data_IF_551770691207
#
_entry.id   IF_551770691207
#
_cell.length_a   1.000
_cell.length_b   1.000
_cell.length_c   1.000
_cell.angle_alpha   90.00
_cell.angle_beta   90.00
_cell.angle_gamma   90.00
#
_symmetry.space_group_name_H-M   'P 1'
#
loop_
_entity.id
_entity.type
_entity.pdbx_description
1 polymer ?
#
# COMPACT_ATOMS: atom_id res chain seq x y z
N UNK A 1 -3.21 1.46 -29.40
CA UNK A 1 -4.07 1.98 -28.59
C UNK A 1 -2.55 2.69 -27.50
N UNK A 2 -2.14 3.95 -26.69
CA UNK A 2 -1.61 4.15 -25.57
C UNK A 2 -2.71 3.20 -24.50
N UNK A 3 -1.94 2.77 -23.80
CA UNK A 3 -2.40 2.17 -22.48
C UNK A 3 -3.06 3.55 -21.49
N UNK A 4 -4.33 3.60 -21.50
CA UNK A 4 -4.72 4.58 -20.61
C UNK A 4 -4.54 4.65 -19.08
N UNK A 5 -4.13 3.49 -18.87
CA UNK A 5 -3.76 3.48 -17.14
C UNK A 5 -2.02 4.18 -17.13
N UNK A 6 -2.18 4.62 -16.42
CA UNK A 6 -0.88 5.40 -15.91
C UNK A 6 -0.28 4.18 -14.37
N UNK A 7 0.57 3.40 -14.85
CA UNK A 7 0.87 2.73 -13.79
C UNK A 7 2.22 2.63 -13.53
N UNK A 8 3.01 3.63 -12.69
CA UNK A 8 4.54 3.78 -12.41
C UNK A 8 5.46 3.11 -10.84
N UNK A 9 6.44 1.93 -10.85
CA UNK A 9 6.98 2.51 -9.66
C UNK A 9 8.18 3.23 -9.41
N UNK A 10 8.02 4.21 -8.75
CA UNK A 10 8.99 5.41 -8.42
C UNK A 10 10.36 5.40 -7.48
N UNK A 11 11.03 6.26 -6.74
CA UNK A 11 12.55 6.17 -6.56
C UNK A 11 12.96 5.20 -5.38
N UNK A 12 11.87 5.25 -4.50
CA UNK A 12 12.45 4.20 -3.34
C UNK A 12 11.81 2.63 -3.92
N UNK A 13 11.29 2.45 -4.33
CA UNK A 13 10.43 0.91 -4.57
C UNK A 13 8.98 0.42 -4.12
N UNK A 14 9.22 1.41 -2.67
CA UNK A 14 8.02 1.27 -1.99
C UNK A 14 6.69 1.85 -2.69
N UNK A 15 7.43 3.49 -3.32
CA UNK A 15 6.68 4.24 -3.63
C UNK A 15 5.49 3.88 -5.22
N UNK A 16 4.24 4.12 -5.73
CA UNK A 16 3.81 4.21 -6.84
C UNK A 16 3.11 5.17 -6.95
N UNK A 17 3.15 5.66 -8.53
CA UNK A 17 1.65 6.50 -8.91
C UNK A 17 1.01 5.51 -9.95
N UNK A 18 -0.48 5.68 -9.64
CA UNK A 18 -1.43 5.11 -10.42
C UNK A 18 -2.40 6.31 -11.06
N UNK A 19 -2.63 6.35 -12.61
CA UNK A 19 -3.86 7.34 -12.69
C UNK A 19 -4.00 7.24 -14.47
N UNK A 20 -4.85 8.15 -14.68
CA UNK A 20 -4.66 7.66 -16.33
C UNK A 20 -4.36 9.00 -16.92
N UNK A 21 -3.82 8.75 -17.73
CA UNK A 21 -3.11 9.33 -19.10
C UNK A 21 -3.97 10.16 -19.99
N UNK A 22 -4.92 10.00 -19.89
CA UNK A 22 -6.01 10.39 -20.66
C UNK A 22 -6.33 12.04 -19.99
N UNK A 23 -6.82 12.01 -18.13
CA UNK A 23 -6.96 13.28 -17.97
C UNK A 23 -5.93 13.86 -17.11
N UNK A 24 -4.51 13.09 -17.11
CA UNK A 24 -3.27 13.47 -16.57
C UNK A 24 -3.47 13.53 -15.28
N UNK A 25 -4.42 12.94 -14.03
CA UNK A 25 -4.33 13.08 -12.91
C UNK A 25 -4.11 11.35 -12.40
N UNK A 26 -3.09 11.34 -11.33
CA UNK A 26 -2.60 10.78 -10.57
C UNK A 26 -2.47 10.39 -9.13
N UNK A 27 -2.83 9.53 -8.58
CA UNK A 27 -2.65 8.91 -6.92
C UNK A 27 -0.92 9.05 -6.50
N UNK A 28 -0.80 9.05 -6.01
CA UNK A 28 0.54 8.60 -5.38
C UNK A 28 0.22 7.48 -4.00
N UNK A 29 1.08 6.44 -4.16
CA UNK A 29 0.65 5.77 -3.44
C UNK A 29 2.32 5.74 -2.22
N UNK A 30 1.84 5.92 -0.82
CA UNK A 30 3.27 5.82 -0.06
C UNK A 30 4.20 6.55 -0.30
N UNK A 31 4.26 8.26 -0.48
CA UNK A 31 5.03 8.79 -0.83
C UNK A 31 6.16 9.06 0.55
N UNK A 32 6.70 7.93 0.88
CA UNK A 32 7.97 8.77 1.80
C UNK A 32 9.40 8.64 1.40
N UNK A 33 10.24 9.58 1.71
CA UNK A 33 11.92 9.51 1.95
C UNK A 33 11.79 11.05 1.15
N UNK A 34 11.48 10.64 -0.16
CA UNK A 34 11.55 11.97 -1.37
C UNK A 34 10.00 12.68 -1.89
N UNK A 35 9.09 13.27 -1.29
CA UNK A 35 7.68 13.17 -1.56
C UNK A 35 7.92 14.13 -2.87
N UNK A 36 8.42 15.30 -2.83
CA UNK A 36 9.01 16.23 -3.78
C UNK A 36 9.68 16.07 -5.04
N UNK A 37 10.85 15.10 -4.72
CA UNK A 37 10.88 14.46 -6.22
C UNK A 37 10.05 13.31 -7.05
N UNK A 38 9.30 12.62 -6.03
CA UNK A 38 8.01 11.82 -6.67
C UNK A 38 7.02 12.75 -7.21
N UNK A 39 6.77 13.68 -6.85
CA UNK A 39 6.18 15.03 -7.81
C UNK A 39 6.93 15.52 -8.67
N UNK A 40 7.98 16.04 -9.01
CA UNK A 40 8.75 15.92 -9.73
C UNK A 40 8.54 15.03 -10.78
N UNK A 41 8.80 13.94 -10.64
CA UNK A 41 8.55 12.43 -11.65
C UNK A 41 7.44 11.69 -12.05
N UNK A 42 6.33 12.22 -11.62
CA UNK A 42 5.69 12.03 -12.66
C UNK A 42 4.77 13.32 -13.09
N UNK A 43 5.22 14.78 -12.89
CA UNK A 43 5.07 16.10 -14.10
C UNK A 43 5.51 15.71 -14.87
N UNK A 44 7.15 15.59 -15.22
CA UNK A 44 7.87 14.60 -16.23
C UNK A 44 7.10 14.13 -17.17
N UNK A 45 5.94 12.84 -17.01
CA UNK A 45 5.12 12.03 -17.26
C UNK A 45 3.77 13.09 -17.64
N UNK A 46 3.90 13.96 -17.63
CA UNK A 46 2.62 15.20 -18.00
C UNK A 46 1.42 14.59 -16.62
N UNK A 47 2.00 14.22 -15.47
CA UNK A 47 0.66 13.83 -14.74
C UNK A 47 0.62 15.02 -13.18
N UNK A 48 -0.41 15.25 -12.96
CA UNK A 48 -0.82 15.68 -11.89
C UNK A 48 -1.18 15.08 -10.32
N UNK A 49 -0.36 14.98 -9.08
CA UNK A 49 -1.31 14.24 -8.12
C UNK A 49 -2.70 15.23 -7.52
N UNK A 50 -3.55 13.67 -7.29
CA UNK A 50 -4.86 14.36 -7.07
C UNK A 50 -5.13 14.12 -5.67
N UNK A 51 -4.35 13.17 -4.96
CA UNK A 51 -4.22 12.36 -4.03
C UNK A 51 -3.64 11.44 -3.73
N UNK A 52 -3.09 11.17 -1.82
CA UNK A 52 -2.21 10.26 -1.30
C UNK A 52 -3.14 9.45 -1.47
N UNK A 53 -2.71 7.79 -1.37
CA UNK A 53 -3.04 6.34 -0.54
C UNK A 53 -2.19 6.38 0.23
N UNK A 54 -2.21 5.78 1.38
CA UNK A 54 -1.43 5.24 2.23
C UNK A 54 -1.88 3.67 2.71
N UNK A 55 -0.98 2.83 2.10
CA UNK A 55 -1.28 1.33 2.48
C UNK A 55 -1.29 0.73 4.13
N UNK A 56 -0.16 1.61 4.86
CA UNK A 56 -0.37 1.76 6.29
C UNK A 56 0.69 2.76 6.86
N UNK A 57 0.58 3.22 7.83
CA UNK A 57 0.91 4.21 9.01
C UNK A 57 2.09 4.55 8.92
N UNK A 58 3.04 3.30 8.90
CA UNK A 58 5.23 3.11 8.93
C UNK A 58 5.41 4.57 8.24
N UNK A 59 6.68 4.62 9.22
CA UNK A 59 7.08 5.66 8.91
C UNK A 59 7.66 6.11 7.17
N UNK A 60 8.32 4.64 7.02
CA UNK A 60 8.59 4.18 5.15
C UNK A 60 7.74 4.13 4.27
N UNK A 61 6.24 4.39 4.98
CA UNK A 61 5.88 4.39 3.68
C UNK A 61 4.59 6.08 3.85
N UNK A 62 4.44 6.21 5.25
CA UNK A 62 3.82 7.95 5.50
C UNK A 62 4.56 8.65 5.52
N UNK A 63 5.53 8.52 6.15
CA UNK A 63 6.60 9.88 6.50
C UNK A 63 6.58 9.19 8.27
N UNK A 64 7.44 10.36 9.25
CA UNK A 64 7.50 10.21 10.52
C UNK A 64 8.53 9.75 11.11
N UNK A 65 8.58 9.20 12.21
CA UNK A 65 9.85 8.40 12.87
C UNK A 65 10.28 7.15 13.19
N UNK A 66 11.44 6.83 12.23
CA UNK A 66 11.35 5.53 12.04
C UNK A 66 13.08 5.28 12.94
N UNK A 67 13.20 4.43 14.47
CA UNK A 67 14.07 4.55 14.88
C UNK A 67 14.56 5.47 15.52
N UNK A 68 14.59 6.77 15.29
CA UNK A 68 15.18 7.71 15.53
C UNK A 68 15.42 8.91 15.02
N UNK A 69 15.41 8.28 13.50
CA UNK A 69 15.76 8.97 12.61
C UNK A 69 14.04 9.64 11.85
N UNK A 70 13.96 11.06 10.80
CA UNK A 70 12.73 11.15 10.93
C UNK A 70 12.78 11.32 9.02
N UNK A 71 11.60 10.66 8.67
CA UNK A 71 11.60 10.20 7.41
C UNK A 71 10.37 11.26 6.82
N UNK A 72 10.66 12.07 6.25
CA UNK A 72 9.90 12.80 4.88
C UNK A 72 8.83 12.12 4.19
N UNK A 73 7.65 12.51 3.88
CA UNK A 73 6.57 11.76 3.18
C UNK A 73 5.48 12.14 3.25
N UNK A 74 4.11 11.86 3.40
CA UNK A 74 3.24 12.53 3.15
C UNK A 74 2.50 14.23 3.40
N UNK A 75 3.23 14.48 5.17
CA UNK A 75 2.94 15.48 5.60
C UNK A 75 3.64 16.45 4.57
N UNK A 76 5.00 16.76 4.68
CA UNK A 76 5.99 17.25 3.84
C UNK A 76 5.14 17.84 2.19
N UNK A 77 4.43 16.23 1.59
CA UNK A 77 3.95 16.37 0.71
C UNK A 77 2.92 17.64 0.35
N UNK A 78 1.76 17.51 1.17
CA UNK A 78 1.08 18.21 1.98
C UNK A 78 1.29 19.78 1.95
N UNK A 79 2.21 19.76 2.22
CA UNK A 79 3.09 21.65 2.50
C UNK A 79 3.10 22.30 1.33
N UNK A 80 2.96 21.33 0.08
CA UNK A 80 3.01 21.70 -1.38
C UNK A 80 1.81 21.64 -2.29
N UNK A 81 1.32 20.52 -2.21
CA UNK A 81 -0.51 20.22 -2.37
C UNK A 81 -1.27 20.09 -1.50
N UNK A 82 -2.89 20.24 -1.78
CA UNK A 82 -4.01 20.26 -1.38
C UNK A 82 -4.58 19.15 -1.58
N UNK A 83 -4.36 18.39 -1.69
CA UNK A 83 -4.85 16.76 -2.03
C UNK A 83 -5.26 15.60 -0.62
N UNK A 84 -6.43 15.23 -0.85
CA UNK A 84 -7.01 14.50 -0.04
C UNK A 84 -5.90 12.83 0.62
N UNK A 85 -5.79 12.51 1.46
CA UNK A 85 -4.84 11.18 1.96
C UNK A 85 -5.79 9.98 2.17
N UNK A 86 -6.12 9.16 1.26
CA UNK A 86 -6.82 8.00 1.41
C UNK A 86 -6.85 7.02 2.35
N UNK A 87 -7.13 6.46 3.36
CA UNK A 87 -6.48 5.43 4.46
C UNK A 87 -7.93 4.88 4.70
N UNK A 88 -7.57 3.25 5.29
CA UNK A 88 -8.82 3.00 6.11
C UNK A 88 -9.25 3.64 7.10
N UNK A 89 -10.77 3.86 7.66
CA UNK A 89 -10.96 4.10 8.93
C UNK A 89 -9.92 3.97 10.46
N UNK A 90 -9.81 2.40 10.56
CA UNK A 90 -8.44 2.09 11.33
C UNK A 90 -7.66 2.28 11.67
N UNK A 91 -7.13 2.87 10.18
CA UNK A 91 -5.51 3.38 10.79
C UNK A 91 -5.32 4.93 10.68
N UNK A 92 -6.32 5.77 10.25
CA UNK A 92 -6.55 7.30 10.87
C UNK A 92 -6.07 7.65 11.96
N UNK A 93 -6.26 7.30 13.13
CA UNK A 93 -5.92 7.91 13.99
C UNK A 93 -3.53 7.58 14.34
N UNK A 94 -3.73 6.37 13.86
CA UNK A 94 -2.12 6.04 13.89
C UNK A 94 -1.11 6.89 12.97
N UNK A 95 -1.79 7.10 11.61
CA UNK A 95 -1.37 8.06 10.30
C UNK A 95 -0.84 9.19 11.32
N UNK A 96 -2.49 9.93 11.73
CA UNK A 96 -1.86 11.23 12.33
C UNK A 96 -0.99 11.75 13.84
N UNK A 97 -1.05 10.08 14.56
CA UNK A 97 0.14 10.43 15.58
C UNK A 97 1.58 10.23 14.98
N UNK A 98 2.06 9.28 13.95
CA UNK A 98 2.85 8.82 13.28
C UNK A 98 3.65 9.60 12.67
N UNK A 99 3.08 10.22 11.85
CA UNK A 99 3.40 11.05 10.34
C UNK A 99 3.56 12.62 11.02
N UNK A 100 2.30 12.66 11.87
CA UNK A 100 1.96 14.43 11.70
C UNK A 100 0.77 14.68 11.01
N UNK A 101 0.75 14.06 9.53
CA UNK A 101 -0.74 14.53 9.20
C UNK A 101 -1.90 14.99 9.28
N UNK A 102 -2.32 15.90 9.58
CA UNK A 102 -3.62 16.16 10.29
C UNK A 102 -5.10 15.93 9.81
N UNK A 103 -5.59 15.28 10.64
CA UNK A 103 -7.20 14.90 10.61
C UNK A 103 -8.12 15.07 9.19
N UNK A 104 -7.88 16.56 9.25
CA UNK A 104 -8.93 17.07 8.05
C UNK A 104 -8.51 16.48 6.72
N UNK A 105 -7.22 16.55 6.36
CA UNK A 105 -6.23 15.48 5.38
C UNK A 105 -6.98 14.25 4.90
N UNK A 106 -7.25 13.51 5.77
CA UNK A 106 -7.55 12.08 5.86
C UNK A 106 -8.90 12.12 5.04
N UNK A 107 -9.07 11.05 4.31
CA UNK A 107 -10.42 10.14 4.11
C UNK A 107 -10.45 9.12 4.32
N UNK A 108 -11.39 8.88 5.19
CA UNK A 108 -11.26 7.10 5.69
C UNK A 108 -12.41 6.39 4.65
N UNK A 109 -11.61 5.03 4.56
CA UNK A 109 -12.48 4.33 3.68
C UNK A 109 -12.91 3.09 4.23
N UNK A 110 -13.80 2.01 3.75
CA UNK A 110 -14.23 0.08 3.78
C UNK A 110 -13.52 -0.32 3.28
N UNK A 111 -13.81 -1.42 3.28
CA UNK A 111 -12.70 -2.36 2.24
C UNK A 111 -13.84 -2.29 1.23
N UNK A 112 -13.56 -2.36 -0.22
CA UNK A 112 -14.27 -2.65 -1.30
C UNK A 112 -14.54 -1.34 -1.92
N UNK A 113 -14.53 -0.12 -0.91
CA UNK A 113 -14.87 1.69 -1.66
C UNK A 113 -13.70 1.50 -3.34
N UNK A 114 -13.93 2.03 -4.12
CA UNK A 114 -13.39 2.43 -4.81
C UNK A 114 -13.08 4.12 -5.30
N UNK A 115 -11.67 4.05 -5.54
CA UNK A 115 -11.74 5.50 -5.86
C UNK A 115 -11.46 5.78 -7.51
N UNK A 116 -11.89 6.76 -7.66
CA UNK A 116 -11.13 7.40 -9.22
C UNK A 116 -10.61 8.40 -9.23
N UNK A 117 -9.72 8.18 -9.99
CA UNK A 117 -8.64 9.02 -10.62
C UNK A 117 -8.91 9.17 -12.29
N UNK A 118 -9.33 9.97 -12.79
CA UNK A 118 -10.34 9.97 -14.20
C UNK A 118 -11.11 8.59 -14.33
N UNK A 119 -10.61 8.00 -15.22
CA UNK A 119 -11.86 6.65 -15.42
C UNK A 119 -11.14 5.38 -14.80
N UNK A 120 -10.31 5.68 -14.53
CA UNK A 120 -9.32 4.17 -13.24
C UNK A 120 -10.17 3.97 -12.16
N UNK A 121 -10.25 2.94 -12.18
CA UNK A 121 -10.80 2.50 -10.51
C UNK A 121 -10.09 2.02 -9.82
N UNK A 122 -9.65 2.20 -8.47
CA UNK A 122 -8.45 2.04 -7.94
C UNK A 122 -9.63 1.17 -6.40
N UNK A 123 -9.50 -0.30 -6.16
CA UNK A 123 -10.14 -0.53 -5.21
C UNK A 123 -9.38 -0.93 -3.68
N UNK A 124 -9.96 -0.32 -2.89
CA UNK A 124 -8.57 -0.07 -1.55
C UNK A 124 -9.63 -1.98 -0.73
N UNK A 125 -8.75 -2.47 -0.50
CA UNK A 125 -9.29 -3.85 0.17
C UNK A 125 -8.39 -3.83 1.47
N UNK A 126 -9.36 -3.30 2.69
CA UNK A 126 -8.81 -3.60 3.86
C UNK A 126 -8.09 -5.39 3.88
N UNK A 127 -7.18 -5.02 4.54
CA UNK A 127 -5.50 -6.02 4.82
C UNK A 127 -4.82 -6.40 6.34
N UNK A 128 -5.70 -6.04 7.62
CA UNK A 128 -5.35 -5.40 8.70
C UNK A 128 -4.31 -7.14 9.02
N UNK A 129 -3.51 -7.20 9.77
CA UNK A 129 -2.73 -7.77 10.96
C UNK A 129 -1.44 -7.08 10.63
N UNK A 130 -0.84 -6.42 9.75
CA UNK A 130 0.72 -5.26 10.10
C UNK A 130 0.25 -4.38 10.63
N UNK A 131 -0.66 -3.70 10.38
CA UNK A 131 -1.20 -2.32 11.03
C UNK A 131 -2.62 -2.68 11.27
N UNK A 132 -3.47 -1.77 12.30
CA UNK A 132 -5.10 -2.14 12.10
C UNK A 132 -5.78 -2.02 10.95
N UNK A 133 -5.26 -0.84 9.92
CA UNK A 133 -6.43 -0.50 9.33
C UNK A 133 -5.03 -0.71 7.93
N UNK A 134 -4.07 -1.72 7.49
CA UNK A 134 -3.62 -1.62 6.38
C UNK A 134 -4.37 -2.19 5.44
N UNK A 135 -4.00 -1.77 4.28
CA UNK A 135 -4.86 -1.73 2.88
C UNK A 135 -3.67 -2.16 1.73
N UNK A 136 -4.70 -2.98 0.85
CA UNK A 136 -3.80 -2.92 -0.13
C UNK A 136 -4.93 -2.05 -1.17
N UNK A 137 -3.98 -2.19 -2.69
CA UNK A 137 -4.99 -0.93 -3.98
C UNK A 137 -4.91 -1.73 -4.75
N UNK A 138 -5.97 -2.58 -5.17
CA UNK A 138 -6.22 -3.08 -6.67
C UNK A 138 -6.75 -2.29 -7.84
N UNK A 139 -5.81 -2.20 -8.64
CA UNK A 139 -6.11 -1.58 -9.96
C UNK A 139 -5.49 -2.74 -11.31
N UNK A 140 -6.76 -3.13 -12.50
CA UNK A 140 -6.15 -3.40 -13.58
C UNK A 140 -5.61 -4.25 -13.93
N UNK A 141 -5.88 -5.68 -12.31
CA UNK A 141 -5.20 -7.16 -12.09
C UNK A 141 -3.75 -6.47 -11.98
N UNK A 142 -3.69 -5.51 -11.22
CA UNK A 142 -2.05 -5.28 -10.24
C UNK A 142 -2.62 -4.65 -8.62
N UNK A 143 -1.87 -5.42 -7.82
CA UNK A 143 -2.36 -5.38 -6.46
C UNK A 143 -0.88 -4.56 -5.93
N UNK A 144 -1.22 -3.42 -4.96
CA UNK A 144 -0.37 -3.21 -4.37
C UNK A 144 -0.24 -3.20 -3.04
N UNK A 145 0.32 -4.12 -2.24
CA UNK A 145 -0.23 -4.89 -1.00
C UNK A 145 0.54 -4.07 0.15
N UNK A 146 1.80 -3.10 0.18
CA UNK A 146 2.38 -3.19 1.44
C UNK A 146 2.74 -3.69 1.74
N UNK A 147 3.31 -3.60 3.21
CA UNK A 147 3.76 -4.62 3.94
C UNK A 147 2.37 -5.77 4.08
N UNK A 148 1.45 -5.70 3.65
CA UNK A 148 0.70 -7.12 3.65
C UNK A 148 0.94 -8.19 3.53
N UNK A 149 1.15 -8.60 2.46
CA UNK A 149 1.99 -9.68 1.73
C UNK A 149 2.84 -9.13 0.85
N UNK A 150 3.76 -9.85 0.58
CA UNK A 150 5.41 -9.67 0.00
C UNK A 150 6.00 -11.33 -1.08
N UNK A 151 6.62 -10.90 -1.62
CA UNK A 151 6.64 -12.34 -2.72
C UNK A 151 6.88 -13.60 -1.94
N UNK A 152 7.91 -13.12 -1.08
CA UNK A 152 8.42 -14.37 0.28
C UNK A 152 8.05 -13.52 1.30
N UNK A 153 7.17 -14.29 2.42
CA UNK A 153 6.77 -13.71 3.67
C UNK A 153 5.46 -12.81 3.55
N UNK A 154 5.37 -12.17 4.66
CA UNK A 154 4.04 -11.22 4.69
C UNK A 154 4.77 -10.08 5.99
N UNK A 155 4.59 -9.08 5.91
CA UNK A 155 4.63 -7.96 7.20
C UNK A 155 4.55 -8.54 8.76
N UNK A 156 5.31 -7.91 9.31
CA UNK A 156 5.95 -8.52 10.84
C UNK A 156 4.29 -8.33 11.41
N UNK A 157 4.13 -8.45 12.41
CA UNK A 157 3.02 -9.36 13.54
C UNK A 157 3.36 -8.83 14.96
N UNK A 158 4.38 -8.56 15.31
CA UNK A 158 5.21 -7.85 16.32
C UNK A 158 5.35 -6.30 16.64
N UNK A 159 4.60 -5.68 15.73
CA UNK A 159 5.06 -4.01 15.74
C UNK A 159 3.22 -3.58 16.56
N UNK A 160 3.64 -2.29 16.98
CA UNK A 160 2.57 -1.83 17.42
C UNK A 160 1.62 -1.72 16.76
N UNK A 161 -0.10 -1.98 17.10
CA UNK A 161 -1.28 -2.67 16.41
C UNK A 161 -1.18 -3.52 15.60
N UNK A 162 -0.08 -4.50 15.35
CA UNK A 162 -0.03 -5.74 14.77
C UNK A 162 -1.04 -6.63 15.44
N UNK A 163 -1.58 -7.74 14.47
CA UNK A 163 -2.30 -8.92 15.26
C UNK A 163 -1.81 -10.16 13.88
N UNK A 164 -1.49 -11.20 14.82
CA UNK A 164 -0.99 -11.94 13.99
C UNK A 164 -2.37 -12.93 13.25
N UNK A 165 -3.21 -12.91 13.79
CA UNK A 165 -4.55 -13.91 14.03
C UNK A 165 -5.08 -13.22 12.60
N UNK A 166 -5.41 -11.67 12.68
CA UNK A 166 -5.94 -10.77 11.54
C UNK A 166 -5.20 -11.32 10.15
N UNK A 167 -4.03 -11.20 10.65
CA UNK A 167 -3.16 -11.41 9.61
C UNK A 167 -2.92 -12.93 8.63
N UNK A 168 -3.34 -13.71 9.47
CA UNK A 168 -3.70 -15.22 8.96
C UNK A 168 -4.98 -14.85 8.62
N UNK A 169 -5.78 -14.47 8.93
CA UNK A 169 -7.33 -14.17 8.23
C UNK A 169 -7.39 -13.28 6.84
N UNK A 170 -6.54 -12.26 6.93
CA UNK A 170 -6.44 -11.35 5.73
C UNK A 170 -5.51 -12.40 4.24
N UNK A 171 -4.82 -13.09 4.89
CA UNK A 171 -3.92 -13.57 3.56
C UNK A 171 -4.77 -14.63 3.25
N UNK A 172 -5.50 -15.66 4.42
CA UNK A 172 -6.41 -16.99 4.09
C UNK A 172 -7.64 -16.60 3.65
N UNK A 173 -8.09 -15.44 4.21
CA UNK A 173 -9.83 -15.35 3.55
C UNK A 173 -9.76 -13.62 2.82
N UNK A 174 -9.18 -12.97 3.33
CA UNK A 174 -9.50 -11.80 1.92
C UNK A 174 -8.62 -11.62 0.53
N UNK A 175 -7.84 -12.03 0.58
CA UNK A 175 -6.79 -12.21 -0.75
C UNK A 175 -6.95 -13.60 -1.14
N UNK A 176 -7.70 -14.38 -0.95
CA UNK A 176 -7.74 -15.83 -1.21
C UNK A 176 -8.70 -16.19 -2.55
N UNK A 177 -9.60 -14.80 -3.05
CA UNK A 177 -10.34 -15.22 -4.03
C UNK A 177 -9.66 -13.94 -5.32
N UNK A 178 -8.83 -13.41 -4.86
CA UNK A 178 -8.00 -12.75 -5.77
C UNK A 178 -7.53 -13.63 -7.20
N UNK A 179 -7.97 -13.33 -8.92
CA UNK A 179 -6.82 -13.80 -9.48
C UNK A 179 -5.70 -13.91 -9.16
N UNK A 180 -5.62 -15.49 -9.64
CA UNK A 180 -3.62 -16.05 -9.48
C UNK A 180 -3.22 -15.49 -10.39
N UNK A 181 -3.77 -14.94 -11.74
CA UNK A 181 -2.64 -13.66 -12.68
C UNK A 181 -3.06 -12.43 -12.51
N UNK A 182 -3.27 -11.97 -10.95
CA UNK A 182 -3.44 -10.90 -10.38
C UNK A 182 -1.59 -10.56 -10.24
N UNK A 183 -1.13 -9.27 -10.79
CA UNK A 183 0.43 -9.06 -10.54
C UNK A 183 0.64 -8.64 -9.06
N UNK A 184 1.31 -8.80 -8.09
CA UNK A 184 1.86 -8.41 -6.41
C UNK A 184 2.77 -7.62 -6.82
N UNK A 185 2.38 -6.02 -6.32
CA UNK A 185 3.80 -5.01 -6.20
C UNK A 185 3.79 -4.82 -4.79
N UNK A 186 4.88 -5.38 -4.23
CA UNK A 186 5.12 -5.21 -2.30
C UNK A 186 5.51 -4.21 -2.02
N UNK A 187 5.48 -3.72 -0.99
CA UNK A 187 5.94 -2.37 -0.34
C UNK A 187 7.39 -2.25 -0.26
N UNK A 188 7.99 -4.04 0.20
CA UNK A 188 9.62 -4.15 0.29
C UNK A 188 9.78 -5.08 -0.58
N UNK A 189 11.38 -4.67 -1.75
CA UNK A 189 11.74 -6.10 -1.84
C UNK A 189 12.77 -7.23 -1.18
N UNK A 190 11.59 -8.29 -0.43
CA UNK A 190 12.76 -9.03 0.06
C UNK A 190 12.77 -10.58 -0.90
N UNK A 191 12.67 -10.44 -1.96
CA UNK A 191 12.81 -11.33 -3.07
C UNK A 191 13.61 -10.58 -4.37
N UNK A 192 14.15 -12.04 -5.59
CA UNK A 192 14.93 -11.61 -5.97
C UNK A 192 14.49 -10.55 -7.57
N UNK A 193 12.97 -11.20 -7.14
CA UNK A 193 12.00 -10.29 -8.61
C UNK A 193 11.32 -9.37 -7.73
N UNK A 194 10.75 -8.26 -8.40
CA UNK A 194 10.41 -7.14 -7.51
C UNK A 194 8.79 -7.10 -7.75
N UNK A 195 8.48 -8.15 -8.77
CA UNK A 195 6.69 -8.35 -8.46
C UNK A 195 6.41 -10.16 -9.24
N UNK A 196 5.53 -10.85 -8.67
CA UNK A 196 5.52 -11.69 -8.84
C UNK A 196 3.83 -12.06 -9.15
N UNK A 197 3.70 -12.80 -10.39
CA UNK A 197 1.67 -13.58 -10.19
C UNK A 197 1.37 -13.84 -9.09
N UNK A 198 0.07 -13.61 -8.20
CA UNK A 198 -0.43 -14.43 -7.20
C UNK A 198 -0.30 -15.74 -7.24
N UNK A 199 -0.72 -16.31 -8.37
CA UNK A 199 -0.09 -17.47 -8.51
C UNK A 199 0.36 -18.33 -8.33
N UNK A 200 1.80 -17.56 -8.35
CA UNK A 200 3.26 -18.00 -8.21
C UNK A 200 3.13 -17.86 -6.77
N UNK A 201 3.07 -16.49 -5.89
CA UNK A 201 3.16 -16.45 -4.60
C UNK A 201 2.56 -17.55 -3.67
N UNK A 202 1.31 -17.63 -4.18
CA UNK A 202 0.60 -18.64 -2.81
C UNK A 202 0.84 -20.19 -3.41
N UNK A 203 1.53 -20.74 -3.98
CA UNK A 203 2.13 -21.67 -4.27
C UNK A 203 3.31 -21.91 -3.77
N UNK A 204 4.50 -20.38 -3.87
CA UNK A 204 6.30 -20.67 -3.53
C UNK A 204 6.35 -19.91 -1.84
N UNK A 205 4.92 -19.17 -1.77
CA UNK A 205 5.48 -18.61 0.07
C UNK A 205 5.30 -19.07 1.08
N UNK A 206 5.90 -19.35 1.99
CA UNK A 206 5.35 -20.15 2.99
C UNK A 206 4.44 -19.68 3.98
N UNK A 207 4.11 -18.32 3.99
CA UNK A 207 3.45 -18.06 5.04
C UNK A 207 1.59 -18.12 4.15
N UNK A 208 1.57 -18.67 2.67
CA UNK A 208 0.40 -19.01 2.43
C UNK A 208 0.40 -20.46 1.80
N UNK A 209 1.03 -20.97 2.35
CA UNK A 209 0.87 -22.97 2.64
C UNK A 209 0.35 -23.23 3.30
N UNK A 210 -1.10 -24.44 3.22
CA UNK A 210 -2.00 -24.96 3.39
C UNK A 210 -1.82 -24.93 5.36
N UNK A 211 -2.66 -24.76 6.10
CA UNK A 211 -2.31 -25.04 7.69
C UNK A 211 -3.52 -24.00 8.06
N UNK A 212 -3.71 -24.78 9.70
CA UNK A 212 -4.23 -24.13 10.54
C UNK A 212 -4.12 -22.65 11.14
N UNK A 213 -4.87 -22.38 11.64
CA UNK A 213 -4.46 -20.92 12.37
C UNK A 213 -3.36 -20.82 13.25
N UNK A 214 -3.75 -21.98 14.37
CA UNK A 214 -3.04 -22.48 15.15
C UNK A 214 -1.37 -22.84 14.72
N UNK A 215 -1.21 -23.89 13.73
CA UNK A 215 0.19 -23.73 13.25
C UNK A 215 0.50 -22.71 12.51
N UNK A 216 0.15 -21.85 11.94
CA UNK A 216 0.35 -20.82 11.25
C UNK A 216 0.81 -19.78 12.97
N UNK A 217 0.31 -19.06 13.46
CA UNK A 217 0.47 -18.54 14.55
C UNK A 217 1.71 -18.94 15.01
N UNK A 218 1.86 -20.86 15.70
CA UNK A 218 3.00 -20.96 16.01
C UNK A 218 4.57 -20.47 15.09
N UNK A 219 4.71 -20.30 13.59
CA UNK A 219 5.37 -20.54 12.82
C UNK A 219 5.75 -18.73 12.37
N UNK A 220 5.00 -18.38 12.01
CA UNK A 220 4.81 -16.95 11.61
C UNK A 220 4.32 -15.35 12.81
N UNK A 221 4.14 -15.75 13.42
CA UNK A 221 3.65 -14.69 14.56
C UNK A 221 5.02 -13.77 14.95
N UNK A 222 5.61 -13.44 14.43
CA UNK A 222 6.91 -12.60 14.70
C UNK A 222 6.91 -10.92 14.62
#
# INVERSE_FOLDING_TARGET
MTERLYFRQLLAGVDFAVGDRETGDALLIDPAYRPRELIDAIEVDEMTVRGVVLTHYHADHAGGNLAGHYIKGTKELLETTDVPVHVQAAESPWVTEASGVERRSLVAHESGDVLRVGQIGVTLIHTPGHTPGSQCALVDGRLLSGDTLFIDGCGRTDLPGSDPAEMYHTLTSRLADLDGTTWLYPGHRYAAEPTAQLGVVRRDNAVLAPMTAEQWLATFSR
#
